data_IF_456652164156
#
_entry.id   IF_456652164156
#
_cell.length_a   1.000
_cell.length_b   1.000
_cell.length_c   1.000
_cell.angle_alpha   90.00
_cell.angle_beta   90.00
_cell.angle_gamma   90.00
#
_symmetry.space_group_name_H-M   'P 1'
#
loop_
_entity.id
_entity.type
_entity.pdbx_description
1 polymer ?
#
# COMPACT_ATOMS: atom_id res chain seq x y z
N UNK A 1 2.84 -7.02 13.99
CA UNK A 1 4.00 -7.37 13.13
C UNK A 1 4.21 -6.21 12.07
N UNK A 2 5.04 -5.14 12.57
CA UNK A 2 5.54 -4.12 11.65
C UNK A 2 6.18 -4.73 10.41
N UNK A 3 6.57 -5.96 10.50
CA UNK A 3 7.67 -6.82 9.96
C UNK A 3 7.63 -7.25 8.26
N UNK A 4 5.96 -7.29 8.22
CA UNK A 4 5.67 -7.84 6.63
C UNK A 4 5.56 -6.83 5.92
N UNK A 5 4.84 -5.14 6.27
CA UNK A 5 4.68 -4.13 5.36
C UNK A 5 5.85 -4.17 4.58
N UNK A 6 7.33 -3.68 4.96
CA UNK A 6 8.50 -3.54 4.34
C UNK A 6 8.90 -4.29 3.10
N UNK A 7 8.58 -5.94 3.61
CA UNK A 7 8.87 -6.35 1.66
C UNK A 7 7.85 -6.10 1.29
N UNK A 8 6.81 -5.72 0.94
CA UNK A 8 5.71 -5.68 -0.38
C UNK A 8 5.65 -4.02 -0.45
N UNK A 9 6.52 -3.02 0.35
CA UNK A 9 6.89 -2.03 -0.28
C UNK A 9 8.27 -1.81 -1.10
N UNK A 10 8.94 -2.69 -0.75
CA UNK A 10 10.27 -2.85 -0.94
C UNK A 10 10.06 -3.33 -2.49
N UNK A 11 8.99 -4.56 -3.02
CA UNK A 11 8.55 -4.89 -3.92
C UNK A 11 7.73 -3.80 -5.23
N UNK A 12 7.11 -3.32 -4.54
CA UNK A 12 6.00 -2.36 -5.02
C UNK A 12 7.51 -0.69 -5.62
N UNK A 13 8.31 -0.43 -4.59
CA UNK A 13 9.22 0.53 -5.21
C UNK A 13 10.50 -0.11 -5.98
N UNK A 14 10.54 -1.54 -5.80
CA UNK A 14 11.84 -2.14 -7.05
C UNK A 14 11.31 -2.50 -8.17
N UNK A 15 9.65 -2.16 -8.50
CA UNK A 15 8.91 -2.57 -10.06
C UNK A 15 8.70 -1.39 -10.26
N UNK A 16 9.23 0.44 -9.71
CA UNK A 16 9.28 2.06 -10.00
C UNK A 16 7.61 2.48 -9.83
N UNK A 17 7.49 1.52 -8.95
CA UNK A 17 5.61 2.10 -8.55
C UNK A 17 6.22 3.51 -7.41
N UNK A 18 5.45 4.88 -7.97
CA UNK A 18 5.16 5.71 -6.73
C UNK A 18 4.05 5.94 -6.29
N UNK A 19 2.90 5.70 -7.04
CA UNK A 19 1.41 5.95 -6.55
C UNK A 19 0.42 4.63 -6.73
N UNK A 20 0.01 4.58 -5.27
CA UNK A 20 -0.55 3.14 -5.23
C UNK A 20 -2.64 3.50 -4.79
N UNK A 21 -3.29 2.92 -4.92
CA UNK A 21 -4.73 3.16 -4.71
C UNK A 21 -4.74 1.78 -3.44
N UNK A 22 -4.93 2.43 -2.39
CA UNK A 22 -5.51 1.10 -1.57
C UNK A 22 -6.68 0.05 -1.48
N UNK A 23 -6.64 -0.84 -2.05
CA UNK A 23 -8.20 -1.85 -2.41
C UNK A 23 -8.02 -2.48 -1.10
N UNK A 24 -8.93 -1.72 -0.06
CA UNK A 24 -9.08 -2.87 1.58
C UNK A 24 -10.39 -2.83 1.76
N UNK A 25 -11.42 -3.68 2.51
CA UNK A 25 -12.20 -3.40 3.08
C UNK A 25 -12.50 -3.76 4.67
N UNK A 26 -11.56 -3.79 5.27
CA UNK A 26 -10.95 -3.50 6.41
C UNK A 26 -10.89 -1.65 6.93
N UNK A 27 -10.90 -1.19 8.41
CA UNK A 27 -10.58 -0.45 8.66
C UNK A 27 -9.24 0.34 8.07
N UNK A 28 -8.87 1.34 7.86
CA UNK A 28 -7.97 1.80 7.09
C UNK A 28 -7.10 1.37 8.18
N UNK A 29 -5.68 0.58 7.67
CA UNK A 29 -4.59 0.26 8.78
C UNK A 29 -3.94 1.56 8.41
N UNK A 30 -3.28 2.29 9.73
CA UNK A 30 -1.94 3.36 9.08
C UNK A 30 -1.10 2.66 8.65
N UNK A 31 -0.57 2.81 7.22
CA UNK A 31 0.24 2.33 6.69
C UNK A 31 1.32 3.28 6.72
N UNK A 32 2.17 3.31 7.72
CA UNK A 32 3.54 4.33 8.15
C UNK A 32 4.60 3.14 7.21
N UNK A 33 4.99 4.28 6.87
CA UNK A 33 6.63 4.20 6.36
C UNK A 33 6.73 3.15 4.83
N UNK A 34 6.44 3.75 4.27
CA UNK A 34 5.79 3.68 2.78
C UNK A 34 6.73 4.89 2.34
N UNK A 35 6.70 6.12 2.44
CA UNK A 35 7.54 7.07 2.22
C UNK A 35 9.01 7.02 2.16
N UNK A 36 9.76 6.20 2.81
CA UNK A 36 10.89 6.14 2.85
C UNK A 36 11.22 4.42 1.57
N UNK A 37 10.28 4.68 1.15
CA UNK A 37 10.45 3.44 -0.13
C UNK A 37 10.09 4.06 -1.22
N UNK A 38 9.74 5.50 -1.09
CA UNK A 38 9.20 6.42 -2.30
C UNK A 38 7.49 6.21 -2.49
N UNK A 39 7.15 5.76 -2.08
CA UNK A 39 5.95 5.26 -2.45
C UNK A 39 4.42 6.01 -1.62
N UNK A 40 3.45 6.77 -2.51
CA UNK A 40 2.60 7.21 -1.76
C UNK A 40 1.47 6.55 -2.27
N UNK A 41 0.22 6.56 -1.15
CA UNK A 41 -1.31 5.84 -1.20
C UNK A 41 -1.93 7.17 -1.61
N UNK A 42 -2.47 7.59 -2.52
CA UNK A 42 -3.06 8.35 -3.05
C UNK A 42 -4.65 8.69 -3.14
N UNK A 43 -5.08 7.31 -2.93
CA UNK A 43 -6.40 6.66 -2.01
C UNK A 43 -7.14 5.73 -1.82
N UNK A 44 -8.12 5.46 -0.78
CA UNK A 44 -8.07 4.29 -0.87
C UNK A 44 -9.76 3.66 -1.23
N UNK A 45 -10.06 2.37 -2.25
CA UNK A 45 -10.80 2.21 -2.47
C UNK A 45 -11.33 0.82 -1.60
N UNK A 46 -12.90 0.44 -1.40
CA UNK A 46 -13.22 -0.59 -0.94
C UNK A 46 -13.45 -1.80 -2.20
N UNK A 47 -13.32 -3.23 -1.93
CA UNK A 47 -13.18 -4.30 -2.51
C UNK A 47 -14.46 -4.59 -2.48
N UNK A 48 -15.12 -4.06 -3.36
CA UNK A 48 -16.22 -4.01 -4.00
C UNK A 48 -16.18 -5.25 -5.19
N UNK A 49 -16.59 -6.67 -4.75
CA UNK A 49 -16.40 -7.46 -5.87
C UNK A 49 -16.37 -7.02 -7.51
N UNK A 50 -15.04 -6.80 -7.71
CA UNK A 50 -14.84 -6.54 -8.93
C UNK A 50 -15.35 -8.25 -10.06
N UNK A 51 -16.62 -8.06 -10.06
CA UNK A 51 -17.36 -9.35 -10.75
C UNK A 51 -16.89 -11.06 -10.28
#
# INVERSE_FOLDING_TARGET
TLRQYGLGAQILSALGLSKLTLLTNSPTPKVVGLEAYGLEITGTQKISELG
#
